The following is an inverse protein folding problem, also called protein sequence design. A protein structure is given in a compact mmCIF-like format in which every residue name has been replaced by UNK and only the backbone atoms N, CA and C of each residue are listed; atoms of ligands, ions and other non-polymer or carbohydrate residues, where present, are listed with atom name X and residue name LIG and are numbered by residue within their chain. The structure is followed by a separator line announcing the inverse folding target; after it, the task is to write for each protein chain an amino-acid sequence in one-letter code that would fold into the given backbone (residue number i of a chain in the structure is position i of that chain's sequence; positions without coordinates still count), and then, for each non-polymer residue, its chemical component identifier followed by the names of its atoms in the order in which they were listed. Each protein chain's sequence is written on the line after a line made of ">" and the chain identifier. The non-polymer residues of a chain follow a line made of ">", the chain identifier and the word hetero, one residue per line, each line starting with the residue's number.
data_IF_835177047434
#
_entry.id   IF_835177047434
#
_cell.length_a   1.000
_cell.length_b   1.000
_cell.length_c   1.000
_cell.angle_alpha   90.00
_cell.angle_beta   90.00
_cell.angle_gamma   90.00
#
_symmetry.space_group_name_H-M   'P 1'
#
loop_
_entity.id
_entity.type
_entity.pdbx_description
1 polymer ?
#
# COMPACT_ATOMS: atom_id res chain seq x y z
N UNK A 1 11.83 1.59 13.43
CA UNK A 1 13.22 2.41 13.76
C UNK A 1 14.37 1.91 13.22
N UNK A 2 14.65 2.43 11.99
CA UNK A 2 15.71 2.36 11.74
C UNK A 2 16.79 2.34 13.10
N UNK A 3 17.32 1.98 13.26
CA UNK A 3 18.05 1.69 14.55
C UNK A 3 19.99 1.68 13.36
N UNK A 4 20.46 3.00 13.15
CA UNK A 4 21.45 3.23 12.66
C UNK A 4 22.36 3.70 14.07
N UNK A 5 22.77 2.82 14.77
CA UNK A 5 23.72 3.14 15.90
C UNK A 5 24.13 4.51 15.86
N UNK A 6 24.87 4.39 14.72
CA UNK A 6 25.85 5.52 14.33
C UNK A 6 25.13 6.84 13.97
N UNK A 7 25.24 7.90 13.72
CA UNK A 7 24.95 9.21 13.21
C UNK A 7 25.90 9.09 12.32
N UNK A 8 26.78 8.69 11.43
CA UNK A 8 27.40 8.24 10.18
C UNK A 8 26.61 8.71 8.77
N UNK A 9 25.48 7.58 9.29
CA UNK A 9 24.29 7.00 7.93
C UNK A 9 23.34 7.87 7.53
N UNK A 10 22.54 8.59 8.80
CA UNK A 10 21.81 9.47 8.37
C UNK A 10 22.45 11.32 7.62
N UNK A 11 23.59 11.06 8.01
CA UNK A 11 24.51 12.21 7.43
C UNK A 11 24.85 11.75 5.51
N UNK A 12 25.42 10.63 5.37
CA UNK A 12 25.70 10.41 4.38
C UNK A 12 24.37 10.39 3.18
N UNK A 13 22.96 9.54 3.79
CA UNK A 13 21.98 9.59 3.44
C UNK A 13 21.66 11.15 3.00
N UNK A 14 21.33 12.13 3.67
CA UNK A 14 21.42 13.09 2.96
C UNK A 14 22.12 14.43 2.69
N UNK A 15 23.42 14.07 2.43
CA UNK A 15 24.92 14.29 1.79
C UNK A 15 24.54 13.80 0.46
N UNK A 16 24.60 12.45 0.04
CA UNK A 16 24.36 11.94 -1.04
C UNK A 16 23.15 12.30 -2.05
N UNK A 17 21.66 12.43 -1.15
CA UNK A 17 20.83 12.66 -2.21
C UNK A 17 20.77 14.16 -2.37
N UNK A 18 20.76 15.22 -1.46
CA UNK A 18 21.20 16.20 -1.52
C UNK A 18 22.24 16.35 -3.32
N UNK A 19 23.46 16.00 -2.82
CA UNK A 19 24.54 15.96 -3.82
C UNK A 19 23.79 15.57 -5.19
N UNK A 20 22.98 14.73 -5.30
CA UNK A 20 22.82 13.69 -6.78
C UNK A 20 21.43 14.68 -7.26
N UNK A 21 20.64 15.17 -6.87
CA UNK A 21 19.74 16.62 -6.86
C UNK A 21 20.64 17.72 -7.84
N UNK A 22 21.46 18.14 -6.91
CA UNK A 22 22.31 19.56 -7.18
C UNK A 22 22.86 18.87 -8.67
N UNK A 23 23.82 18.08 -8.35
CA UNK A 23 24.49 17.41 -9.37
C UNK A 23 23.83 17.27 -11.02
N UNK A 24 22.38 16.73 -10.87
CA UNK A 24 21.15 16.16 -12.01
C UNK A 24 20.98 18.01 -12.26
N UNK A 25 20.96 18.67 -11.33
CA UNK A 25 20.68 20.38 -11.66
C UNK A 25 21.73 21.02 -12.80
N UNK A 26 22.99 20.74 -11.87
CA UNK A 26 24.25 21.27 -12.81
C UNK A 26 24.26 20.50 -14.21
N UNK A 27 24.22 19.21 -14.67
CA UNK A 27 24.56 18.57 -15.88
C UNK A 27 23.36 19.15 -16.56
N UNK A 28 22.26 19.46 -16.15
CA UNK A 28 21.18 19.26 -17.38
C UNK A 28 21.93 20.70 -17.34
N UNK A 29 21.84 22.15 -16.59
CA UNK A 29 22.03 23.07 -17.52
C UNK A 29 23.28 22.98 -18.21
N UNK A 30 24.69 22.16 -18.00
CA UNK A 30 25.62 22.18 -18.56
C UNK A 30 25.09 21.55 -19.79
N UNK A 31 24.37 20.35 -20.31
CA UNK A 31 23.74 20.06 -21.34
C UNK A 31 23.28 21.05 -22.29
N UNK A 32 22.07 21.59 -21.79
CA UNK A 32 21.70 22.59 -22.10
C UNK A 32 21.49 23.87 -22.88
N UNK A 33 22.92 23.99 -22.99
CA UNK A 33 23.86 25.57 -24.00
C UNK A 33 23.55 25.55 -25.42
N UNK A 34 22.96 24.97 -26.25
CA UNK A 34 22.25 24.84 -27.80
C UNK A 34 20.94 26.00 -27.90
N UNK A 35 20.77 26.43 -28.56
CA UNK A 35 19.70 27.63 -28.52
C UNK A 35 19.12 27.67 -30.17
N UNK A 36 18.66 27.28 -30.81
CA UNK A 36 17.64 27.86 -32.28
C UNK A 36 17.48 29.17 -32.14
N UNK A 37 17.94 30.27 -33.11
CA UNK A 37 17.09 31.21 -33.34
C UNK A 37 15.40 30.70 -34.25
N UNK A 38 14.12 31.45 -33.88
CA UNK A 38 13.15 31.41 -34.97
C UNK A 38 13.55 31.23 -35.88
N UNK A 39 12.87 30.19 -36.72
CA UNK A 39 12.97 29.85 -38.02
C UNK A 39 14.28 28.89 -38.19
N UNK A 40 15.44 28.78 -37.66
CA UNK A 40 16.38 28.10 -37.73
C UNK A 40 16.14 26.62 -37.63
N UNK A 41 16.41 25.47 -38.67
CA UNK A 41 16.24 24.07 -38.77
C UNK A 41 17.60 23.51 -38.01
N UNK A 42 17.44 22.15 -37.36
CA UNK A 42 18.29 21.56 -36.14
C UNK A 42 19.56 21.08 -37.64
N UNK A 43 20.47 20.90 -37.38
CA UNK A 43 21.92 20.41 -37.76
C UNK A 43 21.21 18.67 -37.45
N UNK A 44 22.13 18.09 -38.66
CA UNK A 44 22.05 16.80 -38.53
C UNK A 44 23.29 16.12 -37.77
N UNK A 45 23.56 15.53 -37.03
CA UNK A 45 24.77 15.14 -36.30
C UNK A 45 25.81 13.97 -37.95
N UNK A 46 26.90 14.43 -37.78
CA UNK A 46 27.47 14.14 -39.08
C UNK A 46 27.77 12.51 -39.34
N UNK A 47 27.51 11.72 -38.39
CA UNK A 47 27.46 10.18 -38.20
C UNK A 47 26.15 9.83 -38.42
N UNK A 48 26.31 8.50 -38.91
CA UNK A 48 25.38 8.22 -39.87
C UNK A 48 24.84 6.38 -39.61
N UNK A 49 23.86 5.93 -38.97
CA UNK A 49 23.56 4.31 -38.41
C UNK A 49 23.01 4.04 -39.56
N UNK A 50 22.92 2.61 -39.67
CA UNK A 50 22.31 1.92 -40.67
C UNK A 50 21.97 2.50 -42.04
N UNK A 51 23.19 3.01 -42.20
CA UNK A 51 22.78 3.82 -43.39
C UNK A 51 22.43 4.91 -44.03
N UNK A 52 21.00 5.29 -43.07
CA UNK A 52 19.92 5.86 -43.46
C UNK A 52 19.11 6.80 -42.31
N UNK A 53 20.16 6.35 -40.72
CA UNK A 53 19.46 7.32 -39.66
C UNK A 53 20.46 8.18 -39.68
N UNK A 54 20.22 9.38 -38.98
CA UNK A 54 20.61 10.26 -38.49
C UNK A 54 19.81 11.01 -37.24
N UNK A 55 20.61 11.39 -36.43
CA UNK A 55 19.90 12.49 -35.45
C UNK A 55 20.09 13.28 -35.34
N UNK A 56 19.15 14.20 -34.72
CA UNK A 56 18.87 15.78 -35.07
C UNK A 56 19.67 16.29 -33.75
N UNK A 57 20.37 16.92 -33.96
CA UNK A 57 21.13 18.29 -32.64
C UNK A 57 19.82 19.48 -32.39
N UNK A 58 18.78 19.03 -31.85
CA UNK A 58 17.84 19.88 -31.13
C UNK A 58 18.43 20.30 -30.04
N UNK A 59 17.87 21.23 -29.59
CA UNK A 59 17.82 21.39 -27.98
C UNK A 59 16.43 20.95 -27.45
N UNK A 60 16.97 20.62 -26.35
CA UNK A 60 15.65 20.59 -25.60
C UNK A 60 14.43 21.27 -25.17
N UNK A 61 13.11 20.77 -25.05
CA UNK A 61 11.94 21.73 -25.59
C UNK A 61 12.13 22.76 -24.01
N UNK A 62 11.42 23.31 -24.23
CA UNK A 62 11.63 24.51 -23.09
C UNK A 62 10.69 24.46 -22.24
N UNK A 63 9.34 23.48 -22.69
CA UNK A 63 8.70 22.91 -21.83
C UNK A 63 8.71 21.87 -21.03
N UNK A 64 9.59 20.96 -21.25
CA UNK A 64 10.38 19.77 -21.03
C UNK A 64 11.37 19.94 -19.99
N UNK A 65 12.47 21.32 -20.36
CA UNK A 65 13.27 21.36 -19.41
C UNK A 65 12.43 22.12 -18.29
N UNK A 66 11.54 22.88 -18.15
CA UNK A 66 10.96 23.47 -17.13
C UNK A 66 10.16 22.64 -16.90
N UNK A 67 9.69 21.63 -16.74
CA UNK A 67 8.90 20.54 -16.00
C UNK A 67 10.12 19.85 -15.39
N UNK A 68 11.09 19.38 -16.10
CA UNK A 68 12.16 18.75 -15.29
C UNK A 68 13.12 19.86 -14.03
N UNK A 69 12.79 20.50 -13.86
CA UNK A 69 13.39 21.97 -13.03
C UNK A 69 12.24 21.94 -12.36
N UNK A 70 11.33 21.39 -12.54
CA UNK A 70 9.59 21.35 -11.85
C UNK A 70 9.42 20.25 -11.07
N UNK A 71 9.91 19.19 -11.62
CA UNK A 71 10.30 18.00 -10.43
C UNK A 71 11.20 17.81 -9.58
N UNK A 72 11.97 18.35 -9.62
CA UNK A 72 13.42 18.61 -8.96
C UNK A 72 13.26 20.04 -7.66
N UNK A 73 12.63 20.80 -7.99
CA UNK A 73 11.87 21.81 -6.99
C UNK A 73 10.84 21.17 -5.91
N UNK A 74 9.90 20.56 -6.85
CA UNK A 74 9.12 19.24 -6.15
C UNK A 74 9.75 18.14 -5.16
N UNK A 75 11.04 17.70 -5.49
CA UNK A 75 11.51 16.78 -4.39
C UNK A 75 12.08 17.57 -3.65
N UNK A 76 12.76 18.75 -3.73
CA UNK A 76 13.40 19.21 -2.69
C UNK A 76 12.14 20.02 -1.50
N UNK A 77 11.27 20.30 -1.90
CA UNK A 77 10.15 20.93 -1.30
C UNK A 77 9.46 19.76 -0.49
N UNK A 78 9.45 18.52 -0.93
CA UNK A 78 9.08 17.18 -0.71
C UNK A 78 9.70 16.59 1.10
N UNK A 79 11.26 16.92 0.26
CA UNK A 79 12.15 16.31 1.63
C UNK A 79 12.46 17.54 2.66
N UNK A 80 11.87 18.51 2.40
CA UNK A 80 11.83 19.26 3.90
C UNK A 80 10.52 19.13 4.12
N UNK A 81 9.11 18.88 3.42
CA UNK A 81 7.86 19.01 4.33
C UNK A 81 7.68 17.26 4.80
N UNK A 82 8.54 16.05 4.26
CA UNK A 82 8.45 14.85 4.91
C UNK A 82 9.92 14.14 5.49
N UNK A 83 9.68 12.89 5.76
CA UNK A 83 10.96 12.57 6.35
C UNK A 83 11.36 11.53 4.69
N UNK A 84 12.63 11.64 4.85
CA UNK A 84 13.60 11.23 3.69
C UNK A 84 15.14 11.56 3.62
N UNK A 85 15.20 12.48 4.66
CA UNK A 85 16.90 13.39 4.22
C UNK A 85 17.17 12.26 6.12
N UNK A 86 18.02 11.05 5.88
CA UNK A 86 18.06 10.38 7.17
C UNK A 86 17.32 10.32 8.32
N UNK A 87 17.52 10.65 9.37
CA UNK A 87 16.76 10.90 10.54
C UNK A 87 16.26 12.17 10.47
N UNK A 88 16.05 13.49 9.70
CA UNK A 88 15.31 14.55 9.62
C UNK A 88 13.82 14.00 9.35
N UNK A 89 12.55 14.29 10.48
CA UNK A 89 11.30 14.11 10.12
C UNK A 89 10.59 15.02 9.44
N UNK A 90 11.46 16.04 8.73
CA UNK A 90 10.44 16.64 8.35
C UNK A 90 10.09 17.90 8.90
N UNK A 91 9.46 19.29 8.59
CA UNK A 91 8.64 20.01 8.82
C UNK A 91 7.32 19.47 9.31
N UNK A 92 6.59 18.77 8.44
CA UNK A 92 5.27 18.29 9.03
C UNK A 92 5.17 17.06 10.02
N UNK A 93 6.63 16.73 10.25
CA UNK A 93 6.36 15.52 11.74
C UNK A 93 5.86 14.13 10.82
N UNK A 94 5.16 13.98 9.87
CA UNK A 94 4.21 12.98 9.58
C UNK A 94 5.52 11.46 9.71
N UNK A 95 4.36 10.77 10.00
CA UNK A 95 5.30 9.05 9.76
C UNK A 95 3.90 8.31 9.69
N UNK A 96 4.45 6.65 8.67
CA UNK A 96 3.31 6.61 8.07
C UNK A 96 2.57 5.56 9.32
N UNK A 97 3.55 5.37 10.34
CA UNK A 97 2.46 4.28 11.62
C UNK A 97 1.90 5.64 12.35
N UNK A 98 1.77 6.24 12.59
CA UNK A 98 1.26 7.81 12.76
C UNK A 98 0.00 8.15 12.07
N UNK A 99 -0.05 8.30 10.87
CA UNK A 99 -1.17 8.57 9.69
C UNK A 99 -1.95 7.07 10.18
N UNK A 100 -1.54 5.24 9.91
CA UNK A 100 -1.94 4.49 10.47
C UNK A 100 -2.85 4.52 11.88
N UNK A 101 -2.38 4.56 12.93
CA UNK A 101 -2.53 5.22 14.01
C UNK A 101 -4.10 6.05 14.20
N UNK A 102 -3.50 7.33 13.86
CA UNK A 102 -4.65 7.84 13.41
C UNK A 102 -5.91 7.47 12.82
N UNK A 103 -5.69 6.91 11.52
CA UNK A 103 -7.03 6.26 10.67
C UNK A 103 -7.83 5.53 11.27
N UNK A 104 -6.74 4.25 12.09
CA UNK A 104 -7.57 3.24 12.95
C UNK A 104 -8.36 3.64 13.90
N UNK A 105 -7.80 4.72 14.96
CA UNK A 105 -8.58 5.28 16.08
C UNK A 105 -9.78 5.86 15.36
N UNK A 106 -9.41 7.16 14.31
CA UNK A 106 -10.89 7.41 13.52
C UNK A 106 -11.66 6.65 12.85
N UNK A 107 -11.69 5.08 12.50
CA UNK A 107 -12.26 4.11 12.24
C UNK A 107 -13.02 3.42 13.67
N UNK A 108 -11.96 3.14 14.94
CA UNK A 108 -12.56 2.99 16.15
C UNK A 108 -13.56 3.92 16.65
N UNK A 109 -13.29 5.01 16.20
CA UNK A 109 -14.09 5.78 17.01
C UNK A 109 -15.67 5.96 15.91
N UNK A 110 -15.57 5.62 14.86
CA UNK A 110 -16.89 5.42 13.60
C UNK A 110 -17.96 4.21 14.00
N UNK A 111 -16.85 3.12 13.93
CA UNK A 111 -17.66 1.58 14.22
C UNK A 111 -17.74 0.81 15.45
N UNK A 112 -16.83 1.46 16.21
CA UNK A 112 -17.25 0.53 17.80
C UNK A 112 -18.23 0.85 18.53
N UNK A 113 -19.12 2.20 18.60
CA UNK A 113 -20.86 2.18 18.66
C UNK A 113 -21.45 0.94 18.27
N UNK A 114 -21.40 0.83 16.75
CA UNK A 114 -21.99 0.09 16.28
C UNK A 114 -22.06 -1.30 16.73
N UNK A 115 -20.38 -1.82 16.69
CA UNK A 115 -20.06 -3.44 17.16
C UNK A 115 -20.31 -3.29 18.87
N UNK A 116 -20.05 -2.62 19.36
CA UNK A 116 -20.61 -2.49 21.12
C UNK A 116 -22.16 -2.91 21.20
N UNK A 117 -23.14 -1.79 20.17
CA UNK A 117 -24.49 -2.63 20.83
C UNK A 117 -24.80 -4.07 20.04
N UNK A 118 -23.86 -4.89 19.21
CA UNK A 118 -24.35 -6.46 19.10
C UNK A 118 -23.14 -6.80 20.17
N UNK A 119 -22.10 -6.32 20.97
CA UNK A 119 -21.62 -7.46 22.08
C UNK A 119 -21.88 -7.61 23.02
N UNK A 120 -22.95 -6.93 23.44
CA UNK A 120 -23.83 -6.87 24.63
C UNK A 120 -25.16 -7.84 24.64
N UNK A 121 -25.52 -8.67 22.92
CA UNK A 121 -26.69 -9.12 22.91
C UNK A 121 -26.04 -10.62 22.86
N UNK A 122 -27.38 -11.80 23.47
CA UNK A 122 -26.88 -13.29 23.26
C UNK A 122 -26.46 -13.34 21.35
N UNK A 123 -25.69 -14.01 21.37
CA UNK A 123 -26.02 -14.18 19.21
C UNK A 123 -26.94 -15.04 18.95
N UNK A 124 -28.36 -15.64 19.45
CA UNK A 124 -29.38 -15.69 18.63
C UNK A 124 -30.00 -14.18 18.21
N UNK A 125 -30.16 -13.68 19.30
CA UNK A 125 -30.04 -11.98 18.90
C UNK A 125 -29.67 -11.72 18.04
N UNK A 126 -28.31 -11.22 18.04
CA UNK A 126 -27.44 -10.57 16.93
C UNK A 126 -27.93 -11.27 15.79
N UNK A 127 -27.88 -12.66 15.72
CA UNK A 127 -28.07 -13.36 14.27
C UNK A 127 -29.51 -13.08 13.68
N UNK A 128 -30.38 -12.74 14.20
CA UNK A 128 -31.55 -11.98 13.83
C UNK A 128 -31.91 -10.76 13.31
N UNK A 129 -31.10 -10.06 13.89
CA UNK A 129 -30.78 -8.64 12.99
C UNK A 129 -29.85 -8.61 11.61
N UNK A 130 -31.02 -7.94 10.88
CA UNK A 130 -30.85 -8.00 9.42
C UNK A 130 -29.21 -7.15 8.78
N UNK A 131 -28.96 -5.84 9.95
CA UNK A 131 -28.23 -5.43 9.78
C UNK A 131 -26.47 -6.17 10.52
N UNK A 132 -26.97 -7.05 11.58
CA UNK A 132 -25.35 -7.68 11.97
C UNK A 132 -25.28 -8.71 10.88
N UNK A 133 -26.67 -9.16 10.23
CA UNK A 133 -26.44 -10.49 9.26
C UNK A 133 -25.78 -9.98 7.58
N UNK A 134 -26.06 -8.60 7.58
CA UNK A 134 -24.86 -7.76 6.52
C UNK A 134 -23.94 -7.70 6.49
N UNK A 135 -23.38 -7.00 8.03
CA UNK A 135 -22.30 -7.05 8.50
C UNK A 135 -21.17 -8.58 8.71
N UNK A 136 -21.97 -9.20 9.38
CA UNK A 136 -21.25 -10.86 9.36
C UNK A 136 -20.99 -11.50 7.86
N UNK A 137 -22.09 -11.18 6.85
CA UNK A 137 -21.89 -11.66 5.58
C UNK A 137 -20.32 -11.23 4.89
N UNK A 138 -20.26 -9.74 5.44
CA UNK A 138 -19.10 -9.09 4.58
C UNK A 138 -17.85 -9.56 5.45
N UNK A 139 -17.67 -10.14 6.80
CA UNK A 139 -16.84 -10.46 7.64
C UNK A 139 -16.48 -12.07 6.60
N UNK A 140 -17.65 -12.73 6.82
CA UNK A 140 -17.55 -14.18 6.11
C UNK A 140 -16.65 -14.52 4.55
N UNK A 141 -17.36 -13.43 3.44
CA UNK A 141 -16.61 -13.60 3.00
C UNK A 141 -15.42 -12.90 2.30
N UNK A 142 -14.71 -12.03 3.34
CA UNK A 142 -13.33 -11.68 3.89
C UNK A 142 -12.40 -12.76 4.26
N UNK A 143 -12.62 -13.46 5.08
CA UNK A 143 -12.10 -14.28 6.08
C UNK A 143 -12.57 -16.09 5.86
N UNK A 144 -14.15 -16.26 5.19
CA UNK A 144 -14.40 -17.58 5.96
C UNK A 144 -14.23 -18.27 4.30
N UNK A 145 -15.08 -17.56 3.25
CA UNK A 145 -15.45 -18.23 2.01
C UNK A 145 -14.68 -18.54 1.22
N UNK A 146 -12.97 -18.92 1.57
CA UNK A 146 -11.92 -19.06 0.85
C UNK A 146 -11.78 -20.51 1.05
N UNK A 147 -12.58 -20.48 2.31
CA UNK A 147 -12.85 -22.38 3.13
C UNK A 147 -14.28 -22.95 2.28
N UNK A 148 -14.78 -22.57 2.80
CA UNK A 148 -16.42 -22.58 3.00
C UNK A 148 -17.48 -21.94 2.03
N UNK A 149 -16.35 -21.94 0.77
CA UNK A 149 -17.12 -21.13 -0.51
C UNK A 149 -18.22 -19.92 -0.15
N UNK A 150 -18.55 -19.28 -1.48
CA UNK A 150 -19.01 -18.03 -1.35
C UNK A 150 -20.45 -17.85 -1.03
N UNK A 151 -20.92 -19.00 -1.01
CA UNK A 151 -22.41 -19.26 -0.41
C UNK A 151 -22.50 -20.00 0.94
N UNK A 152 -21.25 -20.20 1.65
CA UNK A 152 -21.22 -21.13 2.94
C UNK A 152 -21.57 -22.78 2.71
N UNK A 153 -21.45 -23.12 1.34
CA UNK A 153 -21.65 -24.30 1.45
C UNK A 153 -20.86 -25.39 1.25
N UNK A 154 -19.47 -25.40 1.59
CA UNK A 154 -17.83 -25.53 1.60
C UNK A 154 -17.89 -26.15 0.80
N UNK A 155 -16.75 -27.32 0.53
CA UNK A 155 -16.33 -27.76 -0.73
C UNK A 155 -15.73 -29.32 -0.01
N UNK A 156 -15.26 -30.09 -0.87
CA UNK A 156 -14.14 -31.27 -0.46
C UNK A 156 -13.06 -31.02 0.43
N UNK A 157 -13.29 -31.34 1.82
CA UNK A 157 -12.62 -31.38 2.96
C UNK A 157 -12.92 -29.80 3.81
N UNK A 158 -13.81 -29.28 3.94
CA UNK A 158 -14.70 -28.49 4.18
C UNK A 158 -16.13 -28.27 4.65
N UNK A 159 -16.45 -28.17 6.02
CA UNK A 159 -18.46 -28.20 6.17
C UNK A 159 -18.74 -26.94 5.19
N UNK A 160 -20.19 -28.06 5.05
CA UNK A 160 -20.99 -26.71 4.66
C UNK A 160 -21.66 -25.91 5.96
N UNK A 161 -21.73 -24.62 5.92
CA UNK A 161 -22.28 -24.10 7.17
C UNK A 161 -24.11 -23.64 7.24
N UNK A 162 -24.24 -24.14 5.82
CA UNK A 162 -26.34 -23.81 5.72
C UNK A 162 -26.78 -24.90 6.19
N UNK A 163 -26.30 -26.15 6.00
CA UNK A 163 -26.95 -27.53 6.86
C UNK A 163 -27.55 -27.05 7.92
N UNK A 164 -28.06 -28.28 8.18
CA UNK A 164 -28.26 -28.97 9.79
C UNK A 164 -27.09 -29.58 10.64
N UNK A 165 -25.96 -30.13 9.51
CA UNK A 165 -25.42 -31.15 10.38
C UNK A 165 -23.90 -30.64 10.42
N UNK A 166 -23.90 -30.88 12.06
CA UNK A 166 -22.56 -29.77 12.75
C UNK A 166 -21.97 -31.07 13.29
N UNK A 167 -20.67 -31.10 12.85
CA UNK A 167 -19.59 -31.78 13.33
C UNK A 167 -19.29 -31.70 15.03
N UNK A 168 -19.25 -30.62 15.48
CA UNK A 168 -18.71 -30.24 16.81
C UNK A 168 -20.26 -29.49 17.28
N UNK A 169 -21.63 -29.33 16.93
CA UNK A 169 -22.49 -29.11 17.65
C UNK A 169 -23.22 -27.64 17.00
N UNK A 170 -24.13 -27.60 16.65
CA UNK A 170 -24.53 -26.19 16.02
C UNK A 170 -25.10 -25.34 16.98
N UNK A 171 -25.29 -25.62 18.24
CA UNK A 171 -25.47 -24.77 19.64
C UNK A 171 -24.78 -22.92 18.96
N UNK A 172 -25.31 -21.94 19.34
CA UNK A 172 -24.51 -20.91 19.25
C UNK A 172 -23.30 -20.56 19.80
N UNK A 173 -22.96 -21.35 21.19
CA UNK A 173 -21.81 -20.75 21.63
C UNK A 173 -20.33 -22.10 21.23
N UNK A 174 -21.11 -23.11 20.71
CA UNK A 174 -20.31 -24.09 20.42
C UNK A 174 -19.75 -23.64 18.84
N UNK A 175 -20.30 -22.83 18.51
CA UNK A 175 -20.00 -22.06 17.07
C UNK A 175 -18.92 -20.84 17.08
N UNK A 176 -19.31 -20.05 17.99
CA UNK A 176 -18.64 -18.85 18.65
C UNK A 176 -16.84 -19.67 19.06
N UNK A 177 -17.01 -20.68 19.79
CA UNK A 177 -16.19 -21.46 20.12
C UNK A 177 -15.15 -21.66 19.07
N UNK A 178 -16.09 -22.98 18.10
CA UNK A 178 -15.44 -23.00 16.85
C UNK A 178 -14.49 -21.42 16.48
N UNK A 179 -14.89 -20.66 16.09
CA UNK A 179 -14.71 -19.83 15.32
C UNK A 179 -13.74 -18.58 16.06
N UNK A 180 -13.39 -18.89 17.37
CA UNK A 180 -12.73 -18.36 18.26
C UNK A 180 -11.25 -19.10 18.82
N UNK A 181 -11.41 -20.61 18.96
CA UNK A 181 -10.51 -20.92 19.43
C UNK A 181 -9.78 -22.49 18.20
N UNK A 182 -10.84 -22.20 16.97
CA UNK A 182 -10.34 -23.22 15.81
C UNK A 182 -11.12 -24.56 16.37
N UNK A 183 -10.82 -26.03 15.50
CA UNK A 183 -11.35 -26.96 15.60
C UNK A 183 -10.11 -28.13 14.65
N UNK A 184 -9.71 -28.96 15.44
CA UNK A 184 -8.68 -30.12 14.81
C UNK A 184 -9.87 -31.84 14.66
N UNK A 185 -10.35 -32.01 13.21
CA UNK A 185 -10.26 -32.94 13.62
C UNK A 185 -9.13 -34.18 13.24
N UNK A 186 -9.02 -35.16 13.83
CA UNK A 186 -8.60 -36.14 13.75
C UNK A 186 -9.07 -38.27 13.83
N UNK A 187 -9.24 -38.39 13.03
CA UNK A 187 -9.74 -39.22 12.45
C UNK A 187 -8.66 -40.79 12.44
N UNK A 188 -8.25 -41.27 13.22
CA UNK A 188 -7.02 -42.34 13.41
C UNK A 188 -7.41 -43.15 12.32
N UNK A 189 -5.44 -43.05 11.80
CA UNK A 189 -5.47 -44.51 10.74
C UNK A 189 -6.34 -45.51 10.91
N UNK A 190 -7.27 -46.54 10.64
CA UNK A 190 -7.74 -47.99 11.04
C UNK A 190 -7.30 -48.85 9.74
N UNK A 191 -5.89 -49.15 9.55
CA UNK A 191 -4.93 -49.42 8.30
C UNK A 191 -3.93 -50.35 9.61
N UNK A 192 -4.22 -51.41 9.27
CA UNK A 192 -3.13 -52.83 9.37
C UNK A 192 -1.80 -52.89 9.32
#
# INVERSE_FOLDING_TARGET
>A
MSDFTSGFWPIYISVLTLLSIIGTWVFLKMQTTRKLKPGEKAELMEHTWDGDLQDFNNPLPRWWLGLFYGTMVFALVYLVLWPGLGNYAGVLGWTSLGEYEAEVKAAEAKFQPVYAGFMQQDVATVAADPNARAIGKNLFLTYCSQCHGSNAEGSKGFPNLTDHDWLYGGEPETIVATITNGRNGMMPPMGA
#
